data_IF_669793256276
#
_entry.id   IF_669793256276
#
_cell.length_a   1.000
_cell.length_b   1.000
_cell.length_c   1.000
_cell.angle_alpha   90.00
_cell.angle_beta   90.00
_cell.angle_gamma   90.00
#
_symmetry.space_group_name_H-M   'P 1'
#
loop_
_entity.id
_entity.type
_entity.pdbx_description
1 polymer ?
#
# COMPACT_ATOMS: atom_id res chain seq x y z
N UNK A 1 -21.69 -1.48 13.87
CA UNK A 1 -21.13 -2.76 13.91
C UNK A 1 -19.99 -3.05 14.26
N UNK A 2 -19.18 -3.19 15.35
CA UNK A 2 -17.34 -3.55 15.29
C UNK A 2 -16.83 -4.28 14.18
N UNK A 3 -17.31 -5.10 13.37
CA UNK A 3 -16.71 -5.08 12.01
C UNK A 3 -15.83 -3.69 11.09
N UNK A 4 -17.01 -3.14 10.89
CA UNK A 4 -17.17 -2.20 10.33
C UNK A 4 -15.67 -0.59 10.54
N UNK A 5 -15.80 -0.51 11.84
CA UNK A 5 -14.86 -0.39 12.84
C UNK A 5 -13.65 -0.23 12.60
N UNK A 6 -13.49 -1.87 12.61
CA UNK A 6 -11.70 -2.37 12.65
C UNK A 6 -11.70 -2.20 11.32
N UNK A 7 -12.51 -2.36 10.16
CA UNK A 7 -11.88 -2.34 8.40
C UNK A 7 -11.61 -0.65 8.36
N UNK A 8 -12.62 0.33 8.82
CA UNK A 8 -12.26 1.61 8.92
C UNK A 8 -10.69 1.96 9.45
N UNK A 9 -11.07 1.52 10.71
CA UNK A 9 -9.16 1.68 11.16
C UNK A 9 -7.94 0.95 10.42
N UNK A 10 -8.40 0.07 9.76
CA UNK A 10 -7.28 -0.73 9.35
C UNK A 10 -6.97 0.38 7.42
N UNK A 11 -8.03 0.88 7.07
CA UNK A 11 -8.27 1.24 5.66
C UNK A 11 -7.24 2.99 6.51
N UNK A 12 -7.73 3.20 7.44
CA UNK A 12 -6.83 4.29 7.67
C UNK A 12 -5.23 4.30 7.80
N UNK A 13 -4.94 3.40 8.63
CA UNK A 13 -3.75 2.57 9.02
C UNK A 13 -2.73 2.69 7.53
N UNK A 14 -3.36 1.71 6.54
CA UNK A 14 -2.95 1.68 4.88
C UNK A 14 -3.34 2.99 4.42
N UNK A 15 -3.68 3.46 4.54
CA UNK A 15 -3.67 5.11 3.80
C UNK A 15 -2.61 5.49 4.25
N UNK A 16 -1.86 5.24 5.52
CA UNK A 16 -0.76 5.93 6.23
C UNK A 16 0.19 5.73 5.88
N UNK A 17 0.46 4.44 5.37
CA UNK A 17 1.54 3.49 5.28
C UNK A 17 1.86 3.47 3.41
N UNK A 18 0.91 3.71 2.89
CA UNK A 18 1.04 3.72 1.29
C UNK A 18 2.10 4.68 0.92
N UNK A 19 2.33 5.81 1.00
CA UNK A 19 3.43 7.18 0.97
C UNK A 19 4.88 6.48 0.70
N UNK A 20 5.00 5.73 2.07
CA UNK A 20 6.16 4.91 2.52
C UNK A 20 6.57 4.28 1.48
N UNK A 21 5.60 3.26 1.05
CA UNK A 21 5.94 2.27 -0.01
C UNK A 21 5.62 2.93 -1.63
N UNK A 22 5.61 3.92 -1.98
CA UNK A 22 5.02 4.36 -3.35
C UNK A 22 6.87 5.28 -3.56
N UNK A 23 7.27 5.90 -2.51
CA UNK A 23 8.71 6.15 -2.54
C UNK A 23 9.82 4.61 -2.77
N UNK A 24 9.59 4.03 -2.92
CA UNK A 24 10.30 2.83 -3.54
C UNK A 24 9.64 2.30 -4.89
N UNK A 25 10.78 3.35 -5.65
CA UNK A 25 10.00 2.77 -7.37
C UNK A 25 10.87 1.64 -7.91
N UNK A 26 11.06 0.39 -7.08
CA UNK A 26 11.18 -0.95 -7.25
C UNK A 26 10.41 -1.62 -7.61
N UNK A 27 8.99 -1.48 -6.60
CA UNK A 27 7.84 -1.89 -6.61
C UNK A 27 6.41 -0.98 -7.22
N UNK A 28 5.60 -1.77 -7.72
CA UNK A 28 4.05 -1.63 -8.70
C UNK A 28 3.18 -2.19 -7.58
N UNK A 29 2.05 -1.59 -7.17
CA UNK A 29 1.17 -2.21 -6.47
C UNK A 29 0.33 -2.98 -7.23
N UNK A 30 0.35 -3.99 -6.99
CA UNK A 30 -0.91 -4.87 -7.01
C UNK A 30 -2.46 -5.31 -6.60
N UNK A 31 -3.09 -6.40 -6.93
CA UNK A 31 -4.34 -7.54 -6.19
C UNK A 31 -5.08 -6.37 -5.87
N UNK A 32 -6.44 -7.08 -4.95
CA UNK A 32 -8.08 -6.14 -4.73
C UNK A 32 -7.32 -5.07 -4.29
N UNK A 33 -6.83 -4.40 -3.13
CA UNK A 33 -6.61 -3.58 -2.35
C UNK A 33 -6.20 -2.60 -3.46
N UNK A 34 -5.93 -2.70 -4.81
CA UNK A 34 -5.06 -1.89 -5.69
C UNK A 34 -6.47 -1.46 -6.43
N UNK A 35 -7.39 -2.24 -6.89
CA UNK A 35 -8.70 -1.71 -7.25
C UNK A 35 -9.31 -1.71 -6.57
N UNK A 36 -9.46 -1.87 -4.84
CA UNK A 36 -10.39 -0.50 -4.00
C UNK A 36 -9.78 0.46 -3.91
N UNK A 37 -8.61 0.52 -3.96
CA UNK A 37 -8.25 2.03 -3.55
C UNK A 37 -8.20 2.92 -4.57
N UNK A 38 -8.35 2.79 -6.51
CA UNK A 38 -8.03 3.53 -7.27
C UNK A 38 -8.86 3.35 -8.31
N UNK A 39 -10.35 2.37 -8.25
CA UNK A 39 -11.08 2.50 -9.50
C UNK A 39 -12.49 2.12 -8.58
N UNK A 40 -12.26 1.11 -7.43
CA UNK A 40 -13.95 1.42 -7.06
C UNK A 40 -14.19 1.73 -5.08
N UNK A 41 -14.66 1.95 -5.30
CA UNK A 41 -15.23 2.87 -3.72
C UNK A 41 -15.37 1.97 -2.28
N UNK A 42 -14.07 1.03 -2.18
CA UNK A 42 -14.16 0.27 -1.19
C UNK A 42 -15.48 -0.65 -0.98
N UNK A 43 -15.64 -1.52 -2.27
CA UNK A 43 -17.08 -2.18 -1.98
C UNK A 43 -16.22 -3.90 -1.38
N UNK A 44 -15.25 -3.83 -1.36
CA UNK A 44 -14.72 -4.96 -0.54
C UNK A 44 -13.47 -4.91 1.13
N UNK A 45 -14.07 -5.94 1.67
CA UNK A 45 -12.43 -6.03 2.56
C UNK A 45 -11.50 -6.70 2.21
N UNK A 46 -10.46 -5.25 1.88
CA UNK A 46 -9.21 -5.88 1.36
C UNK A 46 -8.20 -4.66 1.74
N UNK A 47 -7.24 -4.86 2.44
CA UNK A 47 -6.50 -4.25 3.15
C UNK A 47 -5.05 -4.61 3.32
N UNK A 48 -4.74 -5.37 2.69
CA UNK A 48 -2.98 -5.84 2.01
C UNK A 48 -2.48 -5.36 0.78
N UNK A 49 -1.32 -4.60 1.26
CA UNK A 49 -0.22 -3.87 0.03
C UNK A 49 0.55 -5.61 -0.37
N UNK A 50 -0.08 -5.68 -2.07
CA UNK A 50 0.18 -6.38 -2.40
C UNK A 50 1.60 -6.08 -3.33
N UNK A 51 2.98 -5.90 -3.20
CA UNK A 51 3.89 -5.59 -4.32
C UNK A 51 4.30 -6.80 -4.95
N UNK A 52 4.89 -5.86 -6.36
CA UNK A 52 5.23 -6.31 -7.60
C UNK A 52 6.58 -6.07 -7.76
N UNK A 53 7.76 -6.41 -7.77
CA UNK A 53 9.17 -6.13 -7.62
C UNK A 53 9.45 -5.93 -8.93
N UNK A 54 9.54 -4.42 -9.83
CA UNK A 54 9.72 -4.63 -11.50
C UNK A 54 11.13 -4.31 -12.13
N UNK A 55 11.95 -4.17 -11.79
CA UNK A 55 13.32 -4.60 -12.51
C UNK A 55 13.51 -5.99 -12.63
N UNK A 56 14.16 -6.62 -13.44
CA UNK A 56 14.26 -7.31 -14.44
C UNK A 56 15.59 -7.55 -13.64
N UNK A 57 16.35 -8.46 -12.67
CA UNK A 57 17.49 -9.10 -12.49
C UNK A 57 17.94 -10.15 -12.27
N UNK A 58 19.49 -10.67 -12.23
CA UNK A 58 19.45 -11.94 -11.78
C UNK A 58 18.72 -11.68 -10.24
N UNK A 59 18.61 -13.24 -9.80
CA UNK A 59 17.88 -13.63 -8.76
C UNK A 59 18.24 -12.88 -6.93
N UNK A 60 20.06 -12.86 -7.28
CA UNK A 60 20.96 -12.71 -5.69
C UNK A 60 20.33 -11.05 -6.13
N UNK A 61 20.63 -10.06 -7.12
CA UNK A 61 20.59 -8.55 -7.32
C UNK A 61 19.02 -8.47 -6.64
N UNK A 62 18.28 -9.05 -7.37
CA UNK A 62 16.51 -8.67 -7.06
C UNK A 62 15.97 -9.16 -5.46
N UNK A 63 16.72 -10.17 -4.85
CA UNK A 63 16.43 -10.34 -3.45
C UNK A 63 17.08 -9.48 -2.70
N UNK A 64 18.40 -8.81 -2.77
CA UNK A 64 18.59 -7.55 -2.15
C UNK A 64 18.39 -6.58 -2.62
N UNK A 65 17.59 -6.03 -3.26
CA UNK A 65 17.37 -4.90 -3.87
C UNK A 65 15.78 -5.06 -3.09
N UNK A 66 15.15 -5.86 -3.27
CA UNK A 66 13.60 -6.02 -2.36
C UNK A 66 14.09 -6.00 -0.93
N UNK A 67 15.23 -6.86 -0.73
CA UNK A 67 15.64 -6.64 1.16
C UNK A 67 15.58 -5.01 1.54
N UNK A 68 16.60 -4.34 0.85
CA UNK A 68 17.23 -2.91 1.14
C UNK A 68 15.94 -2.26 0.77
N UNK A 69 14.70 -1.92 0.09
CA UNK A 69 13.50 -1.68 0.26
C UNK A 69 12.60 -1.24 1.21
N UNK A 70 12.67 -2.91 1.44
CA UNK A 70 11.67 -3.21 2.37
C UNK A 70 11.95 -2.96 3.57
N UNK A 71 13.31 -2.75 3.95
CA UNK A 71 13.87 -2.49 5.39
C UNK A 71 13.65 -0.75 5.38
N UNK A 72 13.56 -0.03 4.25
CA UNK A 72 13.24 1.39 4.15
C UNK A 72 12.10 1.58 4.42
N UNK A 73 11.13 0.78 4.02
CA UNK A 73 9.64 1.09 4.24
C UNK A 73 9.28 0.49 6.20
N UNK A 74 9.79 -0.37 6.18
CA UNK A 74 9.95 -1.10 7.66
C UNK A 74 10.66 0.36 8.61
N UNK A 75 11.82 0.91 8.46
CA UNK A 75 12.15 1.95 9.15
C UNK A 75 10.96 3.89 9.02
N UNK A 76 10.65 3.96 7.60
CA UNK A 76 9.89 4.76 7.87
C UNK A 76 8.68 4.77 8.48
N UNK A 77 7.98 3.60 8.58
CA UNK A 77 6.69 3.30 9.34
C UNK A 77 7.02 3.06 10.98
N UNK A 78 8.30 2.66 11.13
CA UNK A 78 8.79 2.44 12.50
C UNK A 78 8.99 4.44 13.52
N UNK A 79 9.12 4.87 12.41
CA UNK A 79 9.81 6.61 12.40
C UNK A 79 8.85 7.10 12.89
N UNK A 80 7.45 7.68 11.50
CA UNK A 80 6.73 8.28 11.24
C UNK A 80 4.98 7.86 11.73
N UNK A 81 5.28 6.89 11.76
CA UNK A 81 3.82 6.25 12.21
C UNK A 81 3.99 5.77 13.84
N UNK A 82 3.51 6.88 14.96
CA UNK A 82 3.41 7.05 16.36
C UNK A 82 2.95 5.23 17.16
N UNK A 83 3.19 4.57 17.66
CA UNK A 83 3.24 3.61 18.62
C UNK A 83 3.26 1.98 17.39
N UNK A 84 3.53 2.60 16.06
CA UNK A 84 4.34 1.39 15.33
C UNK A 84 4.39 0.23 15.85
N UNK A 85 4.60 -1.02 15.67
CA UNK A 85 5.10 -2.35 15.71
C UNK A 85 4.81 -2.88 14.52
N UNK A 86 6.39 -3.11 13.76
CA UNK A 86 6.73 -4.10 12.40
C UNK A 86 7.34 -5.39 12.95
N UNK A 87 6.39 -6.10 12.05
CA UNK A 87 6.84 -7.43 12.31
C UNK A 87 7.60 -8.02 11.07
N UNK A 88 8.76 -8.57 10.65
CA UNK A 88 9.35 -9.00 9.39
C UNK A 88 9.18 -10.36 9.39
N UNK A 89 8.74 -11.03 8.25
CA UNK A 89 8.91 -12.58 7.62
C UNK A 89 10.16 -12.22 6.65
N UNK A 90 11.27 -13.13 6.82
CA UNK A 90 12.40 -13.34 5.96
C UNK A 90 12.13 -14.85 4.88
N UNK A 91 12.23 -14.59 3.84
CA UNK A 91 12.65 -15.92 2.81
C UNK A 91 13.84 -15.35 2.20
N UNK A 92 14.39 -16.63 2.11
CA UNK A 92 15.85 -16.33 1.10
C UNK A 92 16.57 -15.39 1.35
N UNK A 93 17.01 -15.23 2.49
CA UNK A 93 17.97 -13.97 2.73
C UNK A 93 16.80 -12.77 2.88
N UNK A 94 15.97 -12.61 2.13
CA UNK A 94 15.27 -10.93 2.27
C UNK A 94 13.98 -11.16 2.96
N UNK A 95 13.83 -9.92 3.33
CA UNK A 95 12.52 -9.37 3.87
C UNK A 95 11.19 -9.38 2.56
N UNK A 96 10.59 -10.22 2.96
CA UNK A 96 8.74 -10.85 2.00
C UNK A 96 7.81 -10.58 2.61
N UNK A 97 7.81 -10.19 3.75
CA UNK A 97 6.73 -9.37 4.18
C UNK A 97 6.70 -8.85 5.66
N UNK A 98 6.03 -7.54 5.75
CA UNK A 98 5.77 -6.76 6.53
C UNK A 98 4.40 -7.10 7.29
N UNK A 99 4.33 -7.09 8.72
CA UNK A 99 2.93 -6.98 9.41
C UNK A 99 3.09 -5.44 10.52
N UNK A 100 2.74 -4.53 9.97
CA UNK A 100 2.43 -3.56 10.40
C UNK A 100 1.23 -3.26 11.41
N UNK A 101 1.20 -3.42 12.61
CA UNK A 101 0.20 -3.01 13.91
C UNK A 101 0.19 -1.53 14.15
N UNK A 102 -0.93 -1.05 14.17
CA UNK A 102 -1.07 0.34 15.25
C UNK A 102 -2.39 0.57 15.31
N UNK A 103 -2.81 1.24 16.69
CA UNK A 103 -3.89 1.48 17.22
C UNK A 103 -5.24 0.29 17.07
N UNK A 104 -4.26 -0.65 17.69
CA UNK A 104 -5.52 -2.26 17.58
C UNK A 104 -5.63 -2.72 16.22
N UNK A 105 -5.10 -2.17 15.61
CA UNK A 105 -5.62 -2.77 14.11
C UNK A 105 -4.29 -3.20 13.25
N UNK A 106 -3.89 -3.92 12.32
CA UNK A 106 -3.04 -4.69 11.41
C UNK A 106 -3.21 -4.55 9.99
N UNK A 107 -2.43 -4.53 9.31
CA UNK A 107 -1.97 -4.55 8.04
C UNK A 107 -0.98 -5.13 7.54
N UNK A 108 -0.89 -6.10 6.33
CA UNK A 108 0.10 -6.43 6.01
C UNK A 108 0.98 -5.82 4.23
N UNK A 109 2.58 -5.93 4.24
CA UNK A 109 2.82 -5.62 2.96
C UNK A 109 3.44 -6.84 2.64
N UNK A 110 2.76 -7.46 1.00
CA UNK A 110 3.45 -8.77 0.72
C UNK A 110 4.19 -8.28 -0.57
N UNK A 111 5.71 -8.66 -0.49
CA UNK A 111 6.62 -8.62 -1.56
C UNK A 111 6.57 -10.34 -2.19
N UNK A 112 5.91 -10.18 -3.38
CA UNK A 112 6.25 -11.56 -4.20
C UNK A 112 7.67 -11.95 -5.05
N UNK A 113 8.81 -12.75 -4.28
CA UNK A 113 10.13 -12.51 -4.85
C UNK A 113 10.00 -13.08 -6.29
N UNK A 114 9.35 -14.38 -6.72
CA UNK A 114 9.12 -15.16 -8.15
C UNK A 114 8.90 -14.52 -8.63
N UNK A 115 7.58 -13.55 -9.19
CA UNK A 115 7.24 -12.84 -9.89
C UNK A 115 7.76 -11.23 -10.01
N UNK A 116 8.57 -11.15 -11.18
CA UNK A 116 9.42 -10.05 -11.48
C UNK A 116 9.06 -9.12 -12.92
N UNK A 117 8.98 -8.27 -12.74
CA UNK A 117 8.69 -7.28 -14.18
C UNK A 117 6.90 -7.37 -13.95
N UNK A 118 6.70 -6.54 -15.06
CA UNK A 118 5.30 -5.86 -15.54
C UNK A 118 5.39 -6.11 -16.82
N UNK A 119 4.18 -6.46 -17.15
CA UNK A 119 3.51 -7.17 -18.67
C UNK A 119 3.45 -5.93 -19.36
N UNK A 120 3.00 -4.67 -18.37
CA UNK A 120 2.95 -2.83 -18.93
C UNK A 120 3.40 -2.60 -17.76
N UNK A 121 4.05 -1.22 -18.65
CA UNK A 121 4.38 -0.53 -17.65
C UNK A 121 3.87 -0.04 -16.68
N UNK A 122 4.34 0.19 -15.18
CA UNK A 122 3.45 0.65 -13.72
C UNK A 122 2.67 1.79 -14.23
N UNK A 123 1.76 2.58 -13.97
CA UNK A 123 0.99 3.64 -13.82
C UNK A 123 1.26 4.51 -12.47
N UNK A 124 1.95 5.65 -12.08
CA UNK A 124 2.01 6.41 -10.93
C UNK A 124 0.48 6.92 -10.96
N UNK A 125 -0.02 6.67 -9.98
CA UNK A 125 -1.50 7.12 -9.20
C UNK A 125 -0.95 7.79 -7.45
N UNK A 126 -1.36 9.55 -8.16
CA UNK A 126 -1.43 9.85 -6.32
C UNK A 126 -2.77 10.25 -5.85
N UNK A 127 -3.71 10.06 -6.54
CA UNK A 127 -4.60 10.82 -5.93
C UNK A 127 -6.26 9.31 -6.26
N UNK A 128 -7.05 9.83 -4.76
CA UNK A 128 -7.89 8.81 -4.76
C UNK A 128 -9.42 9.82 -4.42
N UNK A 129 -9.45 10.48 -5.02
CA UNK A 129 -10.66 11.47 -4.89
C UNK A 129 -12.21 10.58 -4.77
N UNK A 130 -11.99 9.49 -4.88
CA UNK A 130 -13.61 8.96 -4.50
C UNK A 130 -13.57 8.52 -2.86
N UNK A 131 -12.71 8.04 -2.16
CA UNK A 131 -12.33 8.08 -0.64
C UNK A 131 -12.35 9.50 -0.36
N UNK A 132 -12.83 10.37 -0.79
CA UNK A 132 -12.93 11.58 0.00
C UNK A 132 -13.97 11.50 1.12
N UNK A 133 -14.92 11.46 0.71
CA UNK A 133 -16.33 10.86 1.56
C UNK A 133 -16.54 9.98 2.78
N UNK A 134 -15.11 8.79 2.52
CA UNK A 134 -14.47 7.55 3.85
C UNK A 134 -14.71 8.17 5.21
N UNK A 135 -15.54 8.35 5.77
CA UNK A 135 -15.40 7.76 6.93
C UNK A 135 -14.77 7.12 8.00
N UNK A 136 -13.15 7.66 8.41
CA UNK A 136 -12.73 6.50 9.22
C UNK A 136 -12.41 6.76 10.33
N UNK A 137 -13.75 7.08 11.17
CA UNK A 137 -13.99 7.25 12.59
C UNK A 137 -13.10 8.69 13.24
N UNK A 138 -12.25 8.43 14.47
CA UNK A 138 -11.99 9.31 15.24
C UNK A 138 -10.63 9.48 14.88
N UNK A 139 -9.62 8.98 14.09
CA UNK A 139 -8.72 9.14 13.42
C UNK A 139 -8.36 9.94 12.53
N UNK A 140 -7.72 11.14 12.25
CA UNK A 140 -7.56 11.80 11.16
C UNK A 140 -6.25 11.46 10.62
N UNK A 141 -6.64 11.14 9.24
CA UNK A 141 -5.37 11.02 8.34
C UNK A 141 -4.23 12.12 8.75
N UNK A 142 -3.14 12.17 8.40
CA UNK A 142 -2.06 13.10 8.41
C UNK A 142 -2.32 14.31 7.34
N UNK A 143 -2.00 15.19 7.07
CA UNK A 143 -2.36 16.76 6.37
C UNK A 143 -2.06 15.66 4.63
N UNK A 144 -0.99 15.16 4.24
CA UNK A 144 -0.18 14.73 3.31
C UNK A 144 -1.28 13.82 2.70
N UNK A 145 -1.66 12.92 3.63
CA UNK A 145 -2.55 12.22 2.74
C UNK A 145 -4.01 12.47 2.75
N UNK A 146 -4.47 13.53 3.01
CA UNK A 146 -5.64 14.47 2.79
C UNK A 146 -5.26 15.05 1.58
N UNK A 147 -4.32 15.36 1.11
CA UNK A 147 -4.29 15.91 -0.11
C UNK A 147 -3.99 14.96 -0.61
N UNK A 148 -3.59 14.04 -0.71
CA UNK A 148 -4.27 13.10 -2.14
C UNK A 148 -5.63 12.36 -2.34
N UNK A 149 -6.82 13.06 -1.23
CA UNK A 149 -8.12 11.92 -0.92
C UNK A 149 -8.65 13.43 -2.03
N UNK A 150 -8.23 14.73 -2.01
CA UNK A 150 -8.92 16.17 -2.35
C UNK A 150 -7.92 16.62 -3.79
N UNK A 151 -7.02 15.91 -4.18
CA UNK A 151 -7.03 16.37 -5.71
C UNK A 151 -7.80 15.74 -6.71
N UNK A 152 -8.12 16.87 -7.19
CA UNK A 152 -8.93 16.75 -8.37
C UNK A 152 -8.42 15.65 -9.87
N UNK A 153 -8.84 15.23 -10.42
CA UNK A 153 -8.67 14.27 -11.42
C UNK A 153 -8.40 13.13 -11.59
N UNK A 154 -8.71 11.88 -11.25
CA UNK A 154 -8.02 10.49 -11.73
C UNK A 154 -7.97 10.25 -13.41
N UNK A 155 -6.84 9.66 -13.84
CA UNK A 155 -6.18 9.46 -15.38
C UNK A 155 -7.29 9.42 -16.12
N UNK A 156 -7.69 9.37 -17.11
CA UNK A 156 -8.63 8.80 -18.23
C UNK A 156 -8.65 7.46 -17.73
N UNK A 157 -7.41 6.65 -17.87
CA UNK A 157 -7.26 4.97 -17.84
C UNK A 157 -8.09 4.78 -16.80
N UNK A 158 -8.48 5.46 -16.09
CA UNK A 158 -8.77 5.00 -14.42
C UNK A 158 -10.30 5.67 -14.33
N UNK A 159 -10.63 6.22 -14.75
CA UNK A 159 -12.47 6.39 -15.40
C UNK A 159 -12.96 5.36 -15.92
N UNK A 160 -12.25 4.82 -17.24
CA UNK A 160 -12.45 3.65 -18.39
C UNK A 160 -12.85 2.33 -17.37
N UNK A 161 -11.98 2.32 -16.66
CA UNK A 161 -11.81 0.94 -14.82
C UNK A 161 -12.84 1.04 -14.47
N UNK A 162 -13.59 2.11 -14.24
CA UNK A 162 -14.45 2.43 -13.07
C UNK A 162 -16.06 1.92 -13.80
N UNK A 163 -16.04 1.85 -15.07
CA UNK A 163 -17.29 1.54 -15.56
C UNK A 163 -18.01 0.04 -15.59
N UNK A 164 -16.47 -0.89 -15.40
CA UNK A 164 -16.55 -2.19 -15.44
C UNK A 164 -16.36 -2.96 -13.98
#
# INVERSE_FOLDING_TARGET
MALANVYKKQVALLLRVLPFVTEEKCFALKGGTTINLFVRDMPRLSVDIDLTYVPVAPRPESLADIDAAVQHIAAKVKDKIPGALVHETRKEGAIVKLVVRAQNVQIKIEVTPVLRGCVYEPVVIFSYPHLRNLELGDNPLPDEVRANLAGAEASPHLEQLRQC
#
